data_IF_698487505018
#
_entry.id   IF_698487505018
#
_cell.length_a   1.000
_cell.length_b   1.000
_cell.length_c   1.000
_cell.angle_alpha   90.00
_cell.angle_beta   90.00
_cell.angle_gamma   90.00
#
_symmetry.space_group_name_H-M   'P 1'
#
loop_
_entity.id
_entity.type
_entity.pdbx_description
1 polymer ?
#
# COMPACT_ATOMS: atom_id res chain seq x y z
N UNK A 1 1.99 -9.67 23.84
CA UNK A 1 2.62 -8.32 22.94
C UNK A 1 1.52 -7.85 21.82
N UNK A 2 1.27 -6.26 22.05
CA UNK A 2 0.27 -5.41 20.69
C UNK A 2 0.98 -5.77 19.63
N UNK A 3 1.93 -6.61 19.05
CA UNK A 3 2.49 -7.33 18.15
C UNK A 3 2.88 -8.65 17.22
N UNK A 4 2.37 -8.88 16.69
CA UNK A 4 2.63 -10.40 16.47
C UNK A 4 3.24 -10.24 14.72
N UNK A 5 4.09 -10.81 14.31
CA UNK A 5 4.37 -11.16 13.12
C UNK A 5 4.37 -12.62 12.36
N UNK A 6 3.61 -13.14 11.38
CA UNK A 6 3.41 -14.08 10.60
C UNK A 6 3.94 -14.44 9.19
N UNK A 7 5.06 -15.21 8.97
CA UNK A 7 6.15 -15.16 8.04
C UNK A 7 5.37 -16.26 7.27
N UNK A 8 5.50 -15.85 5.86
CA UNK A 8 4.99 -17.07 4.65
C UNK A 8 5.67 -17.97 5.39
N UNK A 9 7.09 -18.50 5.14
CA UNK A 9 7.48 -19.82 5.31
C UNK A 9 7.99 -19.81 4.26
N UNK A 10 8.22 -21.17 3.98
CA UNK A 10 8.99 -21.97 2.55
C UNK A 10 7.89 -21.82 1.61
N UNK A 11 8.38 -21.22 0.52
CA UNK A 11 7.26 -21.40 -0.63
C UNK A 11 7.15 -22.48 -1.20
N UNK A 12 6.04 -23.29 -1.04
CA UNK A 12 5.36 -24.07 -1.48
C UNK A 12 5.17 -24.20 -2.94
N UNK A 13 5.72 -25.93 -3.23
CA UNK A 13 5.64 -25.91 -5.00
C UNK A 13 4.47 -25.96 -5.45
N UNK A 14 3.58 -25.58 -5.40
CA UNK A 14 2.42 -25.30 -5.68
C UNK A 14 1.43 -24.09 -5.06
N UNK A 15 1.71 -23.01 -4.60
CA UNK A 15 1.22 -21.56 -3.95
C UNK A 15 -0.65 -21.74 -4.51
N UNK A 16 -0.58 -21.49 -5.62
CA UNK A 16 -2.33 -21.52 -6.22
C UNK A 16 -3.32 -22.43 -5.67
N UNK A 17 -2.56 -23.65 -5.26
CA UNK A 17 -3.54 -24.64 -4.91
C UNK A 17 -3.90 -24.58 -3.67
N UNK A 18 -2.82 -24.01 -3.02
CA UNK A 18 -3.09 -24.01 -1.63
C UNK A 18 -4.21 -22.82 -1.34
N UNK A 19 -3.46 -21.71 -1.75
CA UNK A 19 -4.76 -20.56 -2.01
C UNK A 19 -5.93 -21.04 -2.72
N UNK A 20 -6.41 -21.60 -3.75
CA UNK A 20 -7.62 -22.20 -3.94
C UNK A 20 -8.77 -23.28 -3.35
N UNK A 21 -7.88 -24.27 -2.91
CA UNK A 21 -8.27 -25.48 -3.08
C UNK A 21 -8.60 -26.24 -1.52
N UNK A 22 -8.15 -25.36 -0.46
CA UNK A 22 -8.36 -25.74 0.89
C UNK A 22 -9.19 -24.20 1.98
N UNK A 23 -9.86 -24.28 2.06
CA UNK A 23 -10.16 -23.06 3.20
C UNK A 23 -9.48 -22.32 4.35
N UNK A 24 -8.31 -23.04 4.33
CA UNK A 24 -7.25 -23.27 5.01
C UNK A 24 -6.80 -21.34 5.57
N UNK A 25 -6.65 -20.73 4.34
CA UNK A 25 -6.48 -19.33 4.03
C UNK A 25 -7.81 -19.00 4.77
N UNK A 26 -8.64 -18.77 4.54
CA UNK A 26 -10.55 -18.14 4.91
C UNK A 26 -10.36 -18.77 6.25
N UNK A 27 -9.98 -19.78 7.15
CA UNK A 27 -9.90 -20.31 8.55
C UNK A 27 -8.85 -19.49 9.24
N UNK A 28 -7.23 -19.45 8.17
CA UNK A 28 -6.40 -18.50 9.09
C UNK A 28 -6.98 -17.27 8.92
N UNK A 29 -7.56 -16.49 8.52
CA UNK A 29 -8.21 -15.24 8.07
C UNK A 29 -9.21 -14.74 9.62
N UNK A 30 -10.07 -16.36 9.49
CA UNK A 30 -11.51 -16.25 10.34
C UNK A 30 -10.93 -16.26 12.43
N UNK A 31 -9.74 -16.82 12.24
CA UNK A 31 -9.26 -17.30 13.66
C UNK A 31 -8.15 -15.59 13.90
N UNK A 32 -7.52 -15.57 12.99
CA UNK A 32 -6.88 -13.68 13.24
C UNK A 32 -8.04 -12.89 13.67
N UNK A 33 -8.52 -12.78 12.94
CA UNK A 33 -9.86 -11.80 13.15
C UNK A 33 -10.70 -11.75 14.51
N UNK A 34 -10.46 -13.11 15.22
CA UNK A 34 -11.04 -13.13 16.68
C UNK A 34 -9.56 -12.63 17.75
N UNK A 35 -8.67 -12.62 17.20
CA UNK A 35 -7.61 -12.10 18.21
C UNK A 35 -7.07 -10.70 17.68
N UNK A 36 -7.24 -10.05 16.93
CA UNK A 36 -6.49 -8.69 16.29
C UNK A 36 -7.74 -7.61 16.14
N UNK A 37 -7.54 -6.63 16.23
CA UNK A 37 -7.91 -5.92 15.62
C UNK A 37 -7.61 -5.12 14.09
N UNK A 38 -6.23 -5.48 14.17
CA UNK A 38 -6.00 -5.04 12.87
C UNK A 38 -4.89 -6.26 12.34
N UNK A 39 -5.04 -6.72 11.20
CA UNK A 39 -4.31 -7.47 10.14
C UNK A 39 -3.96 -6.98 9.42
N UNK A 40 -2.74 -6.52 9.28
CA UNK A 40 -1.72 -6.18 7.77
C UNK A 40 -1.24 -6.88 7.24
N UNK A 41 -1.44 -7.03 5.90
CA UNK A 41 -0.80 -8.12 4.89
C UNK A 41 -0.12 -7.95 4.21
N UNK A 42 1.68 -7.68 4.00
CA UNK A 42 2.07 -7.72 2.83
C UNK A 42 2.28 -8.31 2.10
N UNK A 43 1.81 -7.53 0.76
CA UNK A 43 1.67 -8.97 -0.57
C UNK A 43 2.99 -8.93 -1.90
N UNK A 44 3.24 -9.55 -2.38
CA UNK A 44 3.78 -9.03 -3.85
C UNK A 44 2.72 -8.56 -4.98
N UNK A 45 3.67 -7.57 -5.83
CA UNK A 45 2.96 -6.99 -6.58
C UNK A 45 1.46 -8.05 -7.62
N UNK A 46 0.36 -6.94 -7.02
CA UNK A 46 -0.43 -7.31 -8.33
C UNK A 46 -0.49 -7.45 -9.55
N UNK A 47 0.27 -6.75 -9.92
CA UNK A 47 0.40 -6.81 -11.52
C UNK A 47 1.83 -8.01 -11.96
N UNK A 48 2.25 -8.86 -10.87
CA UNK A 48 3.20 -9.61 -11.13
C UNK A 48 2.38 -11.03 -10.76
N UNK A 49 2.18 -11.32 -9.79
CA UNK A 49 1.25 -12.27 -9.67
C UNK A 49 -0.40 -12.55 -8.89
N UNK A 50 -1.22 -13.55 -9.52
CA UNK A 50 -2.06 -13.75 -9.32
C UNK A 50 -2.74 -14.28 -7.61
N UNK A 51 -1.76 -14.48 -6.65
CA UNK A 51 -1.74 -14.78 -5.43
C UNK A 51 -2.52 -13.84 -4.43
N UNK A 52 -2.07 -12.65 -4.76
CA UNK A 52 -2.35 -11.25 -3.81
C UNK A 52 -4.45 -11.54 -4.25
N UNK A 53 -4.83 -11.42 -5.48
CA UNK A 53 -6.24 -11.79 -5.77
C UNK A 53 -6.90 -12.39 -5.06
N UNK A 54 -6.16 -13.75 -5.03
CA UNK A 54 -6.92 -14.92 -4.21
C UNK A 54 -7.17 -14.48 -2.49
N UNK A 55 -5.99 -14.23 -1.88
CA UNK A 55 -5.82 -13.57 -0.74
C UNK A 55 -6.72 -12.05 -0.39
N UNK A 56 -7.04 -10.91 -1.58
CA UNK A 56 -8.05 -10.09 -0.95
C UNK A 56 -9.04 -10.24 -0.28
N UNK A 57 -9.87 -11.33 -0.77
CA UNK A 57 -10.95 -11.82 -0.67
C UNK A 57 -11.11 -11.72 0.51
N UNK A 58 -10.43 -12.06 1.38
CA UNK A 58 -10.47 -12.25 2.85
C UNK A 58 -10.20 -10.44 3.81
N UNK A 59 -9.59 -9.40 2.81
CA UNK A 59 -9.75 -8.22 3.43
C UNK A 59 -10.69 -7.25 3.32
N UNK A 60 -10.95 -6.25 4.15
CA UNK A 60 -11.95 -5.31 4.04
C UNK A 60 -11.80 -4.40 3.45
N UNK A 61 -10.39 -3.53 3.30
CA UNK A 61 -9.95 -2.52 2.78
C UNK A 61 -8.79 -2.85 1.72
N UNK A 62 -8.42 -2.39 0.78
CA UNK A 62 -7.47 -2.70 -0.36
C UNK A 62 -6.36 -1.41 -0.04
N UNK A 63 -4.74 -1.70 0.37
CA UNK A 63 -4.00 -0.28 -0.31
C UNK A 63 -3.21 -0.44 -1.17
N UNK A 64 -2.99 0.14 -2.36
CA UNK A 64 -2.53 -0.16 -3.73
C UNK A 64 -1.42 0.64 -3.51
N UNK A 65 -0.25 0.22 -3.30
CA UNK A 65 1.18 1.18 -3.36
C UNK A 65 1.36 1.82 -4.76
N UNK A 66 1.87 2.80 -4.89
CA UNK A 66 2.56 3.22 -6.28
C UNK A 66 4.25 4.01 -5.63
N UNK A 67 5.15 3.79 -6.44
CA UNK A 67 6.78 4.83 -6.18
C UNK A 67 5.96 5.60 -7.35
N UNK A 68 6.46 7.37 -6.54
CA UNK A 68 6.76 8.44 -7.52
C UNK A 68 7.50 8.11 -8.77
N UNK A 69 7.90 8.78 -9.38
CA UNK A 69 8.69 8.79 -10.23
C UNK A 69 9.32 7.60 -10.70
N UNK A 70 9.20 6.16 -10.40
CA UNK A 70 9.18 5.21 -10.90
C UNK A 70 8.44 4.01 -11.82
N UNK A 71 6.98 4.49 -11.94
CA UNK A 71 6.09 3.89 -12.18
C UNK A 71 5.35 4.45 -13.58
N UNK A 72 6.04 3.78 -14.94
CA UNK A 72 5.39 4.49 -16.14
C UNK A 72 4.00 4.81 -16.44
N UNK A 73 3.59 6.04 -17.25
CA UNK A 73 2.40 6.85 -16.55
C UNK A 73 1.21 5.68 -17.54
N UNK A 74 1.50 4.99 -18.35
CA UNK A 74 0.98 3.53 -19.10
C UNK A 74 0.89 2.54 -18.28
N UNK A 75 1.25 2.49 -17.45
CA UNK A 75 0.90 1.43 -15.86
C UNK A 75 -0.35 1.83 -15.40
N UNK A 76 -0.25 3.32 -15.03
CA UNK A 76 -1.72 4.05 -14.29
C UNK A 76 -2.91 3.02 -14.82
N UNK A 77 -3.01 2.29 -15.64
CA UNK A 77 -4.35 1.97 -16.71
C UNK A 77 -4.58 1.03 -15.53
N UNK A 78 -3.87 -0.19 -15.13
CA UNK A 78 -3.82 -1.45 -14.90
C UNK A 78 -4.50 -0.72 -12.99
N UNK A 79 -4.28 -0.17 -12.04
CA UNK A 79 -5.36 0.21 -10.54
C UNK A 79 -6.25 0.67 -11.21
N UNK A 80 -6.38 1.40 -12.59
CA UNK A 80 -7.67 1.87 -12.85
C UNK A 80 -8.53 1.36 -12.84
N UNK A 81 -8.21 0.06 -13.96
CA UNK A 81 -9.22 -0.88 -14.11
C UNK A 81 -9.68 -1.74 -12.90
N UNK A 82 -8.27 -2.27 -12.27
CA UNK A 82 -8.90 -2.85 -10.81
C UNK A 82 -9.57 -2.14 -9.88
N UNK A 83 -10.00 -1.19 -9.99
CA UNK A 83 -10.99 0.38 -9.20
C UNK A 83 -12.04 0.13 -9.79
N UNK A 84 -12.31 0.21 -11.17
CA UNK A 84 -13.53 0.64 -11.97
C UNK A 84 -14.10 -0.85 -11.79
N UNK A 85 -13.72 -2.47 -12.53
CA UNK A 85 -13.94 -3.65 -12.01
C UNK A 85 -14.59 -3.79 -10.75
N UNK A 86 -14.03 -3.23 -9.90
CA UNK A 86 -14.34 -3.98 -8.43
C UNK A 86 -13.60 -4.83 -7.99
N UNK A 87 -12.44 -5.20 -8.62
CA UNK A 87 -11.58 -6.28 -8.47
C UNK A 87 -10.77 -6.14 -7.09
N UNK A 88 -10.69 -5.14 -6.30
CA UNK A 88 -10.04 -5.71 -5.09
C UNK A 88 -11.14 -4.74 -3.87
N UNK A 89 -11.56 -5.12 -2.73
CA UNK A 89 -11.88 -4.56 -1.63
C UNK A 89 -11.51 -2.70 -1.14
N UNK A 90 -12.51 -1.80 -1.18
CA UNK A 90 -12.62 -0.93 -0.49
C UNK A 90 -10.84 -0.47 -1.24
N UNK A 91 -10.53 -0.29 -2.50
CA UNK A 91 -9.35 0.06 -2.81
C UNK A 91 -9.04 1.64 -2.55
N UNK A 92 -7.74 1.57 -2.25
CA UNK A 92 -7.18 3.09 -1.69
C UNK A 92 -6.39 3.33 -2.59
N UNK A 93 -5.39 4.12 -3.11
CA UNK A 93 -3.97 4.66 -3.76
C UNK A 93 -3.32 5.46 -3.01
N UNK A 94 -2.11 4.38 -2.56
CA UNK A 94 -0.76 5.72 -1.81
C UNK A 94 -0.15 5.83 -2.32
N UNK A 95 0.39 7.18 -2.64
CA UNK A 95 1.65 7.51 -3.34
C UNK A 95 2.98 7.57 -2.51
N UNK A 96 3.74 7.02 -2.25
CA UNK A 96 5.25 6.20 -1.88
C UNK A 96 6.24 7.41 -2.35
N UNK A 97 7.34 7.37 -1.89
CA UNK A 97 8.70 8.23 -2.06
C UNK A 97 8.31 9.57 -3.16
N UNK A 98 7.50 10.55 -2.67
CA UNK A 98 7.08 11.57 -3.05
C UNK A 98 8.08 12.64 -2.67
N UNK A 99 8.84 13.26 -3.69
CA UNK A 99 9.75 14.65 -3.60
C UNK A 99 8.81 15.93 -2.80
N UNK A 100 9.07 16.11 -1.75
CA UNK A 100 8.35 17.16 -0.77
C UNK A 100 9.00 18.40 -1.17
N UNK A 101 10.03 18.23 -1.76
CA UNK A 101 11.22 19.54 -1.99
C UNK A 101 9.99 19.83 -3.47
N UNK A 102 9.85 19.38 -4.31
CA UNK A 102 9.24 19.34 -5.44
C UNK A 102 7.47 19.98 -5.15
N UNK A 103 7.40 20.62 -4.63
CA UNK A 103 5.85 21.09 -4.48
C UNK A 103 5.25 21.33 -5.32
N UNK A 104 4.19 20.12 -5.93
CA UNK A 104 3.05 21.21 -6.59
C UNK A 104 2.03 21.65 -5.51
N UNK A 105 2.86 23.18 -6.11
CA UNK A 105 1.69 24.06 -5.62
C UNK A 105 0.07 24.11 -5.75
N UNK A 106 -0.15 23.20 -4.45
CA UNK A 106 -1.88 23.14 -4.23
C UNK A 106 -1.28 22.94 -2.49
N UNK A 107 -1.83 23.91 -2.24
CA UNK A 107 -1.95 24.24 -0.43
C UNK A 107 -2.63 24.02 -0.03
N UNK A 108 -2.73 22.80 0.21
CA UNK A 108 -4.29 22.16 1.13
C UNK A 108 -3.02 21.79 2.37
N UNK A 109 -2.58 22.54 3.47
CA UNK A 109 -2.04 22.29 4.22
C UNK A 109 -2.69 21.51 5.55
N UNK A 110 -2.73 20.16 5.78
CA UNK A 110 -2.57 19.23 6.87
C UNK A 110 -1.62 18.72 7.11
N UNK A 111 -0.45 19.34 7.23
CA UNK A 111 0.71 19.03 7.91
C UNK A 111 0.68 18.95 9.40
N UNK A 112 0.46 18.12 10.07
CA UNK A 112 0.90 17.81 11.18
C UNK A 112 2.39 18.12 11.73
N UNK A 113 3.68 19.30 11.61
CA UNK A 113 4.19 19.28 12.62
C UNK A 113 5.83 18.91 12.10
N UNK A 114 6.18 19.87 11.08
CA UNK A 114 7.25 20.45 10.62
C UNK A 114 7.24 21.97 10.74
N UNK A 115 7.18 22.29 11.32
CA UNK A 115 7.82 23.83 11.20
C UNK A 115 9.06 24.29 10.45
N UNK A 116 8.49 24.86 8.73
CA UNK A 116 9.79 24.73 8.43
C UNK A 116 10.34 26.01 9.05
N UNK A 117 11.75 26.23 9.25
CA UNK A 117 11.97 27.52 9.60
C UNK A 117 12.27 28.12 8.58
N UNK A 118 11.37 29.21 8.79
CA UNK A 118 11.09 30.77 8.20
C UNK A 118 12.51 31.30 7.83
N UNK A 119 13.42 31.09 7.25
CA UNK A 119 14.87 31.67 6.88
C UNK A 119 14.45 33.26 6.92
N UNK A 120 15.07 34.36 7.75
CA UNK A 120 14.74 35.77 7.76
C UNK A 120 15.10 35.99 6.48
N UNK A 121 14.25 37.02 5.94
CA UNK A 121 14.14 37.84 4.31
C UNK A 121 15.44 38.20 4.14
N UNK A 122 16.22 39.02 5.03
CA UNK A 122 17.31 39.25 5.20
C UNK A 122 18.61 38.27 4.48
N UNK A 123 18.54 37.11 5.27
CA UNK A 123 20.02 35.96 4.75
C UNK A 123 20.00 36.27 3.08
N UNK A 124 18.77 36.49 2.55
CA UNK A 124 18.92 36.66 0.64
C UNK A 124 19.69 37.80 0.40
N UNK A 125 19.65 38.56 1.29
CA UNK A 125 20.38 39.65 0.39
C UNK A 125 21.81 40.23 0.48
N UNK A 126 22.31 39.26 1.23
CA UNK A 126 23.89 39.26 1.42
C UNK A 126 24.71 37.95 0.68
N UNK A 127 24.00 37.29 -0.41
CA UNK A 127 24.79 36.47 -1.22
C UNK A 127 25.51 37.44 -2.25
N UNK A 128 26.80 37.79 -2.28
CA UNK A 128 27.57 37.67 -3.13
C UNK A 128 27.98 36.11 -4.21
#
# INVERSE_FOLDING_TARGET
>A
PDFSILPSGVIPPNPVDLLMNNNKVDNLFAELKKEYDYIIVDTAPVSLVTDTMLIAKNADAFVYVMRANYLEKGLLRYPETLYRERKLPNMSVLLNDTDLKKGYGYGYGYGYGVEAEKKPWYKSIFKK
#
